data_IF_911015962361
#
_entry.id   IF_911015962361
#
_cell.length_a   1.000
_cell.length_b   1.000
_cell.length_c   1.000
_cell.angle_alpha   90.00
_cell.angle_beta   90.00
_cell.angle_gamma   90.00
#
_symmetry.space_group_name_H-M   'P 1'
#
loop_
_entity.id
_entity.type
_entity.pdbx_description
1 polymer ?
#
# COMPACT_ATOMS: atom_id res chain seq x y z
N UNK A 1 35.15 47.82 -16.11
CA UNK A 1 34.87 46.63 -14.74
C UNK A 1 34.18 46.42 -13.86
N UNK A 2 32.91 45.85 -13.84
CA UNK A 2 32.11 46.34 -12.50
C UNK A 2 31.48 45.02 -11.90
N UNK A 3 31.76 44.96 -10.66
CA UNK A 3 31.71 44.58 -9.53
C UNK A 3 30.09 44.38 -9.71
N UNK A 4 29.71 43.18 -9.09
CA UNK A 4 28.06 43.13 -8.71
C UNK A 4 27.85 41.56 -7.79
N UNK A 5 28.68 41.27 -6.62
CA UNK A 5 28.76 40.40 -5.93
C UNK A 5 27.20 40.31 -5.09
N UNK A 6 26.30 39.21 -5.17
CA UNK A 6 24.88 39.16 -4.76
C UNK A 6 25.00 37.55 -3.49
N UNK A 7 24.87 38.10 -2.47
CA UNK A 7 24.43 37.26 -1.46
C UNK A 7 23.97 35.82 -1.76
N UNK A 8 25.49 34.51 -1.43
CA UNK A 8 25.04 32.99 -1.37
C UNK A 8 24.28 33.07 -0.09
N UNK A 9 22.78 33.01 -0.15
CA UNK A 9 21.59 32.68 1.13
C UNK A 9 21.87 30.96 1.09
N UNK A 10 22.51 30.58 2.18
CA UNK A 10 22.85 28.79 2.54
C UNK A 10 20.95 28.44 2.94
N UNK A 11 20.82 27.71 1.73
CA UNK A 11 19.52 26.92 2.18
C UNK A 11 19.53 25.23 2.49
N UNK A 12 20.05 24.66 3.63
CA UNK A 12 20.26 23.38 4.50
C UNK A 12 18.92 22.33 3.25
N UNK A 13 19.65 21.12 2.95
CA UNK A 13 19.27 20.12 2.19
C UNK A 13 19.48 18.95 2.82
N UNK A 14 18.32 18.76 3.27
CA UNK A 14 18.32 16.69 3.41
C UNK A 14 17.90 16.32 2.06
N UNK A 15 18.24 14.71 2.04
CA UNK A 15 19.16 14.26 0.88
C UNK A 15 18.09 13.07 0.45
N UNK A 16 17.70 13.10 -0.80
CA UNK A 16 17.29 11.84 -1.20
C UNK A 16 17.32 12.28 -3.08
N UNK A 17 18.16 10.78 -3.57
CA UNK A 17 18.50 11.56 -4.97
C UNK A 17 17.40 12.24 -5.90
N UNK A 18 17.87 13.51 -6.12
CA UNK A 18 16.71 14.61 -6.59
C UNK A 18 16.34 14.32 -7.67
N UNK A 19 17.14 14.18 -8.48
CA UNK A 19 16.89 13.78 -9.90
C UNK A 19 15.92 12.39 -10.27
N UNK A 20 16.23 11.33 -9.29
CA UNK A 20 15.05 10.33 -9.47
C UNK A 20 13.76 10.41 -8.43
N UNK A 21 14.13 11.61 -7.27
CA UNK A 21 12.52 11.66 -6.31
C UNK A 21 11.20 12.15 -7.28
N UNK A 22 9.95 11.29 -7.35
CA UNK A 22 8.92 12.37 -8.05
C UNK A 22 8.96 13.69 -7.79
N UNK A 23 8.87 14.26 -8.41
CA UNK A 23 8.50 15.82 -8.82
C UNK A 23 7.24 16.60 -7.79
N UNK A 24 7.44 17.48 -7.05
CA UNK A 24 6.84 18.54 -6.14
C UNK A 24 5.06 18.41 -6.57
N UNK A 25 4.68 18.24 -7.99
CA UNK A 25 3.63 18.72 -8.63
C UNK A 25 2.97 17.02 -9.02
N UNK A 26 3.86 16.14 -8.34
CA UNK A 26 3.32 14.55 -8.58
C UNK A 26 2.11 13.80 -7.26
N UNK A 27 1.30 14.44 -7.61
CA UNK A 27 0.19 13.38 -6.40
C UNK A 27 -0.07 12.12 -6.04
N UNK A 28 -0.25 11.55 -7.31
CA UNK A 28 -0.76 10.13 -7.63
C UNK A 28 0.37 9.49 -8.48
N UNK A 29 0.59 8.36 -8.23
CA UNK A 29 1.62 7.51 -8.81
C UNK A 29 0.52 6.34 -9.61
N UNK A 30 0.52 6.65 -11.43
CA UNK A 30 -0.31 5.41 -11.64
C UNK A 30 -0.17 4.07 -11.90
N UNK A 31 -0.08 3.10 -11.09
CA UNK A 31 0.35 1.86 -11.34
C UNK A 31 -0.50 0.88 -12.12
N UNK A 32 -0.18 -0.12 -13.21
CA UNK A 32 -0.43 -0.59 -13.76
C UNK A 32 -0.28 -2.48 -13.64
N UNK A 33 -1.27 -3.26 -13.55
CA UNK A 33 -0.31 -5.05 -14.16
C UNK A 33 -0.17 -5.02 -15.62
N UNK A 34 1.17 -5.38 -16.12
CA UNK A 34 1.39 -6.25 -17.08
C UNK A 34 0.99 -8.24 -17.06
N UNK A 35 0.72 -8.49 -16.07
CA UNK A 35 0.85 -9.63 -16.04
C UNK A 35 -0.38 -10.35 -14.71
N UNK A 36 -0.46 -11.45 -14.49
CA UNK A 36 -0.75 -12.01 -13.09
C UNK A 36 -2.19 -12.22 -12.85
N UNK A 37 -2.84 -13.26 -11.87
CA UNK A 37 -3.85 -13.48 -11.58
C UNK A 37 -4.37 -12.30 -10.54
N UNK A 38 -6.13 -12.49 -10.13
CA UNK A 38 -6.59 -11.52 -9.50
C UNK A 38 -6.17 -11.46 -7.80
N UNK A 39 -5.37 -12.29 -7.44
CA UNK A 39 -5.04 -12.23 -5.97
C UNK A 39 -3.65 -11.96 -5.76
N UNK A 40 -2.70 -11.95 -6.98
CA UNK A 40 -1.36 -11.56 -7.19
C UNK A 40 -1.44 -10.03 -7.09
N UNK A 41 -2.61 -9.23 -8.01
CA UNK A 41 -2.97 -7.82 -8.22
C UNK A 41 -3.40 -7.60 -6.73
N UNK A 42 -4.31 -8.24 -6.05
CA UNK A 42 -5.47 -8.10 -5.19
C UNK A 42 -4.12 -7.88 -3.66
N UNK A 43 -3.48 -8.85 -3.66
CA UNK A 43 -2.53 -8.92 -2.52
C UNK A 43 -1.10 -7.53 -2.77
N UNK A 44 -1.13 -7.09 -3.75
CA UNK A 44 -0.11 -6.10 -4.01
C UNK A 44 -0.82 -4.69 -3.55
N UNK A 45 -1.87 -4.67 -4.45
CA UNK A 45 -2.66 -3.20 -3.68
C UNK A 45 -3.41 -3.27 -2.57
N UNK A 46 -3.59 -4.40 -1.78
CA UNK A 46 -4.00 -4.40 -0.64
C UNK A 46 -2.75 -4.07 0.51
N UNK A 47 -1.32 -4.65 0.57
CA UNK A 47 -0.43 -4.20 1.11
C UNK A 47 0.17 -2.90 1.02
N UNK A 48 -0.24 -2.45 -0.37
CA UNK A 48 0.52 -0.92 -0.53
C UNK A 48 -0.57 -0.01 -0.01
N UNK A 49 -1.82 -0.11 -0.25
CA UNK A 49 -2.96 0.38 0.93
C UNK A 49 -2.85 0.49 2.38
N UNK A 50 -2.71 -0.76 2.56
CA UNK A 50 -2.25 -1.13 4.42
C UNK A 50 -1.07 -0.02 5.02
N UNK A 51 -0.03 -0.02 4.03
CA UNK A 51 1.64 0.47 4.34
C UNK A 51 1.66 1.46 3.71
N UNK A 52 1.10 1.81 2.71
CA UNK A 52 2.13 2.90 2.26
C UNK A 52 1.18 3.98 2.41
N UNK A 53 -0.06 3.99 1.89
CA UNK A 53 -1.34 5.00 2.21
C UNK A 53 -1.32 5.62 3.83
N UNK A 54 -1.15 4.86 4.67
CA UNK A 54 -1.28 4.76 6.09
C UNK A 54 0.07 5.86 6.53
N UNK A 55 1.19 6.09 5.59
CA UNK A 55 2.22 7.05 5.55
C UNK A 55 1.53 8.43 5.35
N UNK A 56 1.85 9.28 6.67
CA UNK A 56 1.83 11.04 6.38
C UNK A 56 2.34 11.46 5.23
N UNK A 57 2.83 10.73 4.06
CA UNK A 57 3.11 11.73 2.76
C UNK A 57 2.50 12.22 1.61
N UNK A 58 3.21 13.21 0.91
CA UNK A 58 2.58 13.31 -0.37
C UNK A 58 1.52 12.87 -1.67
N UNK A 59 2.71 11.74 -1.85
CA UNK A 59 2.52 10.86 -3.01
C UNK A 59 1.38 9.39 -2.71
N UNK A 60 0.62 9.22 -3.33
CA UNK A 60 -0.43 8.12 -3.52
C UNK A 60 -0.59 7.29 -4.49
N UNK A 61 -0.52 5.61 -4.45
CA UNK A 61 -0.60 5.04 -5.79
C UNK A 61 -2.05 4.95 -6.10
N UNK A 62 -2.30 5.41 -7.83
CA UNK A 62 -3.24 5.10 -8.13
C UNK A 62 -3.27 3.56 -9.08
N UNK A 63 -4.19 2.60 -8.14
CA UNK A 63 -4.03 1.58 -9.14
C UNK A 63 -5.06 1.26 -10.30
N UNK A 64 -4.32 1.37 -11.29
CA UNK A 64 -5.50 1.26 -13.10
C UNK A 64 -5.93 0.05 -13.07
N UNK A 65 -7.50 -0.23 -13.81
CA UNK A 65 -8.34 -0.96 -14.27
C UNK A 65 -7.32 -1.54 -15.67
N UNK A 66 -7.85 -2.47 -16.20
CA UNK A 66 -6.95 -2.97 -16.91
C UNK A 66 -7.51 -2.04 -18.59
N UNK A 67 -8.33 -1.74 -18.34
CA UNK A 67 -9.33 -0.72 -19.42
C UNK A 67 -8.76 0.62 -19.53
N UNK A 68 -8.60 1.31 -18.14
CA UNK A 68 -8.45 2.60 -18.16
C UNK A 68 -7.11 3.37 -19.31
N UNK A 69 -7.58 3.73 -20.07
CA UNK A 69 -6.59 4.27 -21.07
C UNK A 69 -5.46 5.41 -21.00
N UNK A 70 -4.09 5.36 -21.18
CA UNK A 70 -3.07 6.25 -21.33
C UNK A 70 -1.67 5.91 -20.37
N UNK A 71 -0.97 6.55 -20.31
CA UNK A 71 0.32 6.39 -19.34
C UNK A 71 0.47 5.82 -17.96
N UNK A 72 1.04 5.11 -17.43
CA UNK A 72 1.23 5.08 -15.96
C UNK A 72 2.66 5.00 -15.64
N UNK A 73 3.04 5.07 -14.16
CA UNK A 73 4.44 5.99 -13.92
C UNK A 73 5.27 4.31 -13.67
N UNK A 74 4.22 3.41 -13.10
CA UNK A 74 4.88 2.11 -12.45
C UNK A 74 3.95 1.00 -13.29
N UNK A 75 4.52 -0.26 -14.14
CA UNK A 75 4.52 -0.72 -14.51
C UNK A 75 4.44 -2.24 -14.45
N UNK A 76 4.19 -3.33 -13.27
CA UNK A 76 4.75 -4.67 -12.81
C UNK A 76 4.47 -5.35 -13.64
N UNK A 77 4.88 -6.37 -13.47
CA UNK A 77 5.11 -7.81 -13.96
C UNK A 77 5.61 -8.89 -12.88
N UNK A 78 4.80 -9.81 -12.30
CA UNK A 78 4.83 -10.89 -11.31
C UNK A 78 6.22 -11.95 -12.54
N UNK A 79 7.14 -12.63 -11.96
CA UNK A 79 8.05 -13.56 -12.30
C UNK A 79 8.77 -14.40 -10.92
N UNK A 80 9.75 -14.65 -11.23
CA UNK A 80 10.84 -15.79 -9.99
C UNK A 80 11.68 -14.72 -9.34
N UNK A 81 11.73 -13.11 -9.99
CA UNK A 81 12.70 -12.36 -8.89
C UNK A 81 11.97 -10.69 -8.95
N UNK A 82 12.30 -10.54 -7.65
CA UNK A 82 11.58 -8.97 -7.10
C UNK A 82 12.53 -7.80 -7.64
N UNK A 83 12.23 -6.81 -8.34
CA UNK A 83 13.34 -5.60 -8.47
C UNK A 83 12.30 -4.24 -8.86
N UNK A 84 12.82 -3.42 -9.01
CA UNK A 84 12.30 -1.81 -9.47
C UNK A 84 13.54 -1.10 -9.96
N UNK A 85 13.11 -0.09 -10.42
CA UNK A 85 13.76 1.01 -10.61
C UNK A 85 13.49 2.36 -10.15
N UNK A 86 14.54 2.55 -9.57
CA UNK A 86 14.55 3.24 -8.70
C UNK A 86 13.75 5.50 -8.88
N UNK A 87 12.85 5.00 -8.22
CA UNK A 87 12.33 6.31 -9.02
C UNK A 87 11.66 6.68 -9.91
N UNK A 88 11.73 8.15 -10.68
CA UNK A 88 11.98 8.34 -12.23
C UNK A 88 12.64 7.48 -12.94
N UNK A 89 13.54 6.80 -12.33
CA UNK A 89 14.49 5.93 -13.54
C UNK A 89 13.51 5.42 -14.19
N UNK A 90 11.92 4.86 -13.30
CA UNK A 90 11.00 4.24 -14.20
C UNK A 90 10.21 5.31 -15.67
N UNK A 91 10.97 7.20 -15.99
CA UNK A 91 10.28 7.12 -16.63
C UNK A 91 11.26 7.53 -18.24
N UNK A 92 12.63 6.86 -17.80
CA UNK A 92 13.27 6.67 -18.97
C UNK A 92 12.78 4.98 -19.47
N UNK A 93 11.81 4.50 -19.09
CA UNK A 93 11.65 2.99 -19.47
C UNK A 93 10.02 2.66 -20.17
N UNK A 94 9.43 3.87 -21.29
CA UNK A 94 8.28 3.85 -21.70
C UNK A 94 7.41 2.82 -22.31
N UNK A 95 6.14 2.85 -21.52
CA UNK A 95 5.72 1.35 -22.14
C UNK A 95 6.36 0.04 -22.09
N UNK A 96 7.34 -0.02 -21.05
CA UNK A 96 8.29 -1.29 -20.58
C UNK A 96 8.15 -1.45 -19.30
N UNK A 97 8.19 -2.47 -18.80
CA UNK A 97 8.06 -3.53 -17.35
C UNK A 97 9.09 -2.28 -16.63
N UNK A 98 8.95 -1.66 -15.10
CA UNK A 98 9.15 -0.95 -14.34
C UNK A 98 9.55 -1.56 -12.89
N UNK A 99 8.36 -2.26 -12.28
CA UNK A 99 8.55 -3.24 -11.43
C UNK A 99 8.76 -4.69 -11.68
N UNK A 100 9.39 -5.56 -11.13
CA UNK A 100 9.38 -7.34 -11.44
C UNK A 100 8.98 -7.65 -9.74
N UNK A 101 7.95 -8.42 -9.77
CA UNK A 101 7.96 -9.04 -8.29
C UNK A 101 7.39 -10.24 -8.33
N UNK A 102 8.05 -11.34 -6.84
CA UNK A 102 8.35 -12.28 -7.19
C UNK A 102 6.91 -12.78 -6.08
N UNK A 103 6.49 -13.65 -6.27
CA UNK A 103 4.73 -13.88 -5.66
C UNK A 103 5.38 -15.28 -4.78
N UNK A 104 6.64 -16.14 -5.05
CA UNK A 104 7.35 -16.88 -4.20
C UNK A 104 6.49 -18.16 -4.18
N UNK A 105 6.00 -18.55 -5.92
CA UNK A 105 5.21 -20.25 -5.31
C UNK A 105 6.15 -21.40 -5.86
N UNK A 106 7.52 -21.54 -5.69
CA UNK A 106 8.16 -22.56 -6.11
C UNK A 106 9.09 -22.72 -4.73
N UNK A 107 8.53 -21.90 -3.57
CA UNK A 107 9.61 -21.67 -2.29
C UNK A 107 8.90 -22.52 -1.53
N UNK A 108 9.86 -24.09 -0.64
CA UNK A 108 9.70 -24.78 -0.01
C UNK A 108 9.23 -24.14 1.60
N UNK A 109 8.18 -23.02 1.44
CA UNK A 109 8.23 -22.22 2.79
C UNK A 109 6.23 -22.30 3.24
N UNK A 110 6.36 -22.41 4.53
CA UNK A 110 4.67 -22.45 4.98
C UNK A 110 4.01 -21.25 4.35
N UNK A 111 2.66 -21.17 4.05
CA UNK A 111 1.58 -20.13 3.95
C UNK A 111 2.17 -18.55 4.71
N UNK A 112 2.12 -18.73 6.13
CA UNK A 112 2.21 -17.71 6.99
C UNK A 112 4.00 -16.71 6.03
N UNK A 113 5.32 -17.62 6.15
CA UNK A 113 6.35 -17.04 5.74
C UNK A 113 6.52 -16.72 4.47
N UNK A 114 5.69 -17.29 3.78
CA UNK A 114 5.38 -17.20 2.14
C UNK A 114 4.93 -15.35 2.11
N UNK A 115 3.71 -15.53 3.09
CA UNK A 115 3.11 -13.96 2.91
C UNK A 115 4.01 -12.88 3.57
N UNK A 116 4.47 -13.43 4.49
CA UNK A 116 5.46 -12.18 5.39
C UNK A 116 6.62 -11.97 3.76
N UNK A 117 7.68 -13.08 3.53
CA UNK A 117 8.25 -13.05 2.18
C UNK A 117 7.29 -11.83 1.12
N UNK A 118 6.21 -12.35 0.51
CA UNK A 118 5.61 -11.55 -0.21
C UNK A 118 5.04 -9.95 -0.01
N UNK A 119 4.94 -9.98 1.55
CA UNK A 119 4.88 -8.07 1.96
C UNK A 119 6.22 -7.92 2.26
N UNK A 120 7.45 -8.10 2.25
CA UNK A 120 8.49 -7.56 2.22
C UNK A 120 9.09 -7.38 0.91
N UNK A 121 8.46 -8.02 -0.23
CA UNK A 121 9.01 -7.95 -1.59
C UNK A 121 8.36 -6.85 -2.11
N UNK A 122 6.92 -6.75 -1.90
CA UNK A 122 6.27 -5.72 -2.21
C UNK A 122 6.37 -4.58 -1.90
N UNK A 123 7.22 -4.31 -0.63
CA UNK A 123 7.19 -3.23 0.50
C UNK A 123 8.26 -2.48 -0.03
N UNK A 124 9.83 -3.80 -0.39
CA UNK A 124 10.73 -3.06 -0.55
C UNK A 124 11.01 -2.38 -2.09
N UNK A 125 10.11 -2.85 -3.30
CA UNK A 125 9.79 -2.94 -4.57
C UNK A 125 9.14 -1.32 -4.77
N UNK A 126 8.25 -1.43 -4.16
CA UNK A 126 7.30 -0.18 -4.14
C UNK A 126 8.23 1.40 -3.25
N UNK A 127 9.34 0.92 -2.32
CA UNK A 127 10.02 1.18 -1.67
C UNK A 127 11.03 2.07 -2.87
N UNK A 128 11.77 1.41 -3.63
CA UNK A 128 13.00 1.55 -4.82
C UNK A 128 11.42 2.37 -5.80
N UNK A 129 10.27 2.17 -6.12
CA UNK A 129 9.64 3.09 -6.97
C UNK A 129 9.30 4.49 -6.27
N UNK A 130 9.85 4.66 -4.83
CA UNK A 130 9.31 6.19 -4.09
C UNK A 130 10.68 6.66 -4.47
N UNK A 131 12.17 6.17 -4.64
CA UNK A 131 13.33 6.37 -4.72
C UNK A 131 13.77 6.38 -3.90
N UNK A 132 13.55 5.43 -2.90
CA UNK A 132 14.55 4.70 -1.99
C UNK A 132 15.70 4.08 -2.39
N UNK A 133 17.39 3.67 -1.64
CA UNK A 133 18.46 2.92 -1.81
C UNK A 133 18.22 2.02 -0.74
N UNK A 134 19.06 1.16 -1.35
CA UNK A 134 19.15 -0.04 -0.28
C UNK A 134 20.05 0.61 0.87
N UNK A 135 19.54 0.05 2.11
CA UNK A 135 20.02 0.67 3.78
C UNK A 135 21.05 0.35 3.99
N UNK A 136 21.76 -1.66 3.50
CA UNK A 136 22.91 -1.87 3.79
C UNK A 136 24.21 -0.87 2.85
N UNK A 137 23.88 -0.35 2.33
CA UNK A 137 24.70 0.61 1.02
C UNK A 137 24.81 2.09 1.80
N UNK A 138 24.52 2.48 3.05
CA UNK A 138 24.25 3.42 3.88
C UNK A 138 26.01 3.51 4.43
N UNK A 139 26.51 4.69 4.64
CA UNK A 139 28.29 5.13 5.00
C UNK A 139 28.52 4.29 6.43
N UNK A 140 27.03 4.37 7.10
CA UNK A 140 27.17 3.67 8.49
C UNK A 140 26.63 2.76 8.86
N UNK A 141 26.32 1.78 7.94
CA UNK A 141 26.20 0.76 7.73
C UNK A 141 27.58 -0.79 8.11
N UNK A 142 27.63 -1.28 9.13
CA UNK A 142 28.62 -1.75 9.92
C UNK A 142 28.93 -3.24 9.35
N UNK A 143 28.34 -3.27 7.82
CA UNK A 143 28.56 -4.69 7.78
C UNK A 143 29.94 -4.29 6.77
N UNK A 144 30.65 -5.63 6.75
CA UNK A 144 32.28 -5.90 5.95
C UNK A 144 31.90 -6.89 4.74
N UNK A 145 31.17 -7.09 3.57
CA UNK A 145 31.27 -8.01 3.21
C UNK A 145 32.10 -9.01 2.49
N UNK A 146 31.99 -10.21 2.54
CA UNK A 146 32.60 -10.99 1.80
C UNK A 146 32.16 -11.24 0.39
N UNK A 147 32.77 -10.33 -0.86
CA UNK A 147 32.26 -10.34 -1.85
C UNK A 147 32.19 -11.53 -2.86
N UNK A 148 33.28 -13.14 -2.18
CA UNK A 148 33.53 -14.38 -3.00
C UNK A 148 31.89 -15.37 -2.39
N UNK A 149 31.92 -15.21 -1.16
CA UNK A 149 30.67 -15.73 -0.78
C UNK A 149 29.61 -15.26 -1.81
N UNK A 150 29.11 -13.75 -1.23
CA UNK A 150 28.00 -13.53 -2.12
C UNK A 150 28.12 -13.76 -3.84
N UNK A 151 29.19 -13.92 -4.30
CA UNK A 151 29.23 -14.50 -5.80
C UNK A 151 29.07 -15.42 -6.01
N UNK A 152 29.55 -16.17 -5.09
CA UNK A 152 29.27 -18.11 -5.04
C UNK A 152 27.52 -18.48 -4.53
N UNK A 153 26.92 -17.32 -3.80
CA UNK A 153 25.85 -17.60 -3.57
C UNK A 153 24.47 -17.45 -4.65
N UNK A 154 24.62 -16.25 -5.49
CA UNK A 154 24.28 -15.38 -6.23
C UNK A 154 24.22 -15.71 -7.60
N UNK A 155 25.40 -16.30 -8.26
CA UNK A 155 26.11 -16.54 -9.45
C UNK A 155 26.03 -15.26 -10.27
N UNK A 156 26.50 -14.41 -9.64
CA UNK A 156 26.72 -12.93 -9.86
C UNK A 156 27.74 -12.56 -10.23
N UNK A 157 28.70 -12.14 -11.57
CA UNK A 157 29.90 -11.56 -11.88
C UNK A 157 30.37 -10.41 -10.47
N UNK A 158 31.41 -10.53 -10.33
CA UNK A 158 32.16 -9.21 -9.56
C UNK A 158 31.41 -7.91 -9.75
N UNK A 159 31.25 -7.16 -10.81
CA UNK A 159 31.08 -5.96 -11.11
C UNK A 159 29.50 -5.71 -10.70
N UNK A 160 28.61 -7.01 -10.83
CA UNK A 160 27.54 -6.82 -10.47
C UNK A 160 27.14 -7.08 -8.80
N UNK A 161 28.06 -7.61 -8.24
CA UNK A 161 28.25 -7.54 -7.04
C UNK A 161 28.89 -6.51 -6.47
N UNK A 162 29.88 -5.91 -6.67
CA UNK A 162 29.93 -4.17 -6.40
C UNK A 162 28.86 -3.60 -6.75
N UNK A 163 28.06 -3.54 -7.94
CA UNK A 163 27.44 -2.45 -7.86
C UNK A 163 26.23 -2.87 -6.84
N UNK A 164 26.12 -3.88 -6.33
CA UNK A 164 24.45 -3.91 -5.63
C UNK A 164 25.16 -4.05 -3.81
N UNK A 165 26.26 -4.23 -3.44
CA UNK A 165 27.14 -4.21 -2.23
C UNK A 165 27.89 -3.36 -1.57
N UNK A 166 28.19 -2.65 -2.49
CA UNK A 166 29.38 -1.24 -2.16
C UNK A 166 28.27 -0.45 -1.75
N UNK A 167 29.13 0.46 -0.94
CA UNK A 167 28.32 1.21 -0.22
C UNK A 167 28.18 2.85 -1.16
N UNK A 168 26.86 3.55 -0.68
CA UNK A 168 26.78 4.56 -1.88
C UNK A 168 27.95 5.95 -1.31
N UNK A 169 28.68 6.24 -2.31
CA UNK A 169 29.87 7.46 -1.78
C UNK A 169 28.51 8.34 -1.26
N UNK A 170 29.31 9.62 -0.46
CA UNK A 170 29.00 10.67 -0.40
C UNK A 170 28.08 11.88 -1.37
N UNK A 171 28.25 10.76 -3.06
CA UNK A 171 27.87 10.97 -4.04
C UNK A 171 26.00 11.25 -4.04
N UNK A 172 25.41 12.18 -3.71
CA UNK A 172 23.77 12.27 -3.44
C UNK A 172 23.16 11.69 -3.43
N UNK A 173 22.92 11.43 -1.98
CA UNK A 173 21.29 11.32 -1.74
C UNK A 173 20.65 10.12 -0.49
N UNK A 174 20.74 11.26 0.84
CA UNK A 174 20.49 9.87 2.07
C UNK A 174 19.86 10.91 2.90
N UNK A 175 18.60 10.42 3.52
CA UNK A 175 18.21 11.41 4.68
C UNK A 175 17.66 10.39 6.40
N UNK A 176 18.87 10.54 7.17
CA UNK A 176 18.77 9.67 8.19
C UNK A 176 19.58 9.22 9.12
N UNK A 177 19.47 8.50 10.32
CA UNK A 177 20.70 7.67 10.85
C UNK A 177 20.36 6.39 9.82
N UNK A 178 21.59 5.55 9.77
CA UNK A 178 21.56 4.07 9.81
C UNK A 178 20.42 3.70 10.44
N UNK A 179 19.16 2.89 9.32
CA UNK A 179 18.07 2.00 10.00
C UNK A 179 18.32 0.41 9.75
N UNK A 180 18.57 -0.31 10.90
CA UNK A 180 18.69 -1.80 10.31
C UNK A 180 17.50 -2.54 10.50
N UNK A 181 16.39 -1.67 10.97
CA UNK A 181 14.61 -2.34 10.68
C UNK A 181 14.25 -1.42 9.52
N UNK A 182 15.05 -1.05 8.97
CA UNK A 182 14.44 -0.60 7.25
C UNK A 182 13.95 -1.63 6.42
N UNK A 183 12.88 -1.27 6.37
CA UNK A 183 12.49 -2.28 5.00
C UNK A 183 13.05 -2.51 3.67
N UNK A 184 14.17 -1.30 3.63
CA UNK A 184 14.79 -1.30 2.36
C UNK A 184 16.78 -1.59 2.79
N UNK A 185 16.90 -2.41 3.94
CA UNK A 185 17.97 -3.34 4.28
C UNK A 185 18.08 -4.82 4.03
N UNK A 186 19.18 -5.36 3.23
CA UNK A 186 18.73 -6.47 2.47
C UNK A 186 19.68 -7.53 4.03
N UNK A 187 19.06 -8.96 4.10
CA UNK A 187 18.76 -9.98 5.16
C UNK A 187 20.21 -10.15 5.04
N UNK A 188 21.01 -10.07 6.27
CA UNK A 188 22.45 -10.46 6.11
C UNK A 188 22.17 -11.94 6.82
N UNK A 189 23.00 -12.94 5.91
CA UNK A 189 23.07 -14.31 6.83
C UNK A 189 24.32 -14.91 7.08
N UNK A 190 24.83 -15.35 7.72
CA UNK A 190 25.68 -16.30 8.21
C UNK A 190 26.77 -16.38 7.08
N UNK A 191 28.00 -15.67 7.36
CA UNK A 191 29.16 -15.91 6.42
C UNK A 191 28.93 -14.69 5.35
N UNK A 192 28.07 -13.79 4.85
CA UNK A 192 28.32 -12.69 4.11
C UNK A 192 29.08 -11.77 4.12
N UNK A 193 29.71 -11.90 6.17
CA UNK A 193 30.08 -10.71 6.28
C UNK A 193 31.57 -11.42 6.77
N UNK A 194 33.13 -10.37 6.70
CA UNK A 194 34.03 -10.71 7.56
C UNK A 194 34.17 -10.78 8.86
N UNK A 195 33.31 -9.24 9.12
CA UNK A 195 33.45 -9.01 10.93
C UNK A 195 32.57 -9.71 11.20
N UNK A 196 31.97 -11.02 11.43
CA UNK A 196 31.37 -11.50 11.90
C UNK A 196 29.86 -11.02 12.38
N UNK A 197 29.00 -10.05 11.55
CA UNK A 197 27.66 -10.00 11.34
C UNK A 197 26.82 -11.32 11.29
N UNK A 198 26.67 -12.13 12.22
CA UNK A 198 25.71 -13.40 11.85
C UNK A 198 24.88 -13.44 11.33
N UNK A 199 23.69 -12.28 11.48
CA UNK A 199 22.74 -12.27 11.08
C UNK A 199 21.73 -11.62 11.18
N UNK A 200 21.11 -10.46 9.73
CA UNK A 200 20.27 -9.82 10.20
C UNK A 200 19.45 -10.04 9.53
N UNK A 201 17.73 -10.16 10.03
CA UNK A 201 16.19 -10.31 9.63
C UNK A 201 16.22 -9.76 8.60
N UNK A 202 15.19 -10.69 7.84
CA UNK A 202 14.44 -10.13 6.73
C UNK A 202 13.56 -9.34 7.18
N UNK A 203 13.47 -8.22 7.07
CA UNK A 203 12.23 -6.91 7.46
C UNK A 203 11.35 -7.22 6.54
N UNK A 204 10.06 -7.24 6.98
CA UNK A 204 8.71 -7.56 6.57
C UNK A 204 8.15 -6.28 6.43
N UNK A 205 8.05 -4.95 6.81
CA UNK A 205 7.09 -3.88 7.29
C UNK A 205 7.56 -2.75 7.16
N UNK A 206 7.30 -1.36 6.88
CA UNK A 206 7.84 -0.36 6.98
C UNK A 206 8.63 -0.14 8.71
N UNK A 207 9.62 0.42 8.94
CA UNK A 207 9.96 0.71 10.05
C UNK A 207 9.60 2.48 9.96
N UNK A 208 9.75 2.80 11.53
CA UNK A 208 9.52 4.47 11.74
C UNK A 208 10.58 4.98 10.91
N UNK A 209 12.18 4.94 10.44
CA UNK A 209 13.10 5.13 9.79
C UNK A 209 12.00 5.82 8.38
N UNK A 210 11.71 4.26 7.64
CA UNK A 210 11.47 4.43 5.83
C UNK A 210 9.77 5.64 6.11
N UNK A 211 8.96 5.34 7.42
CA UNK A 211 8.04 6.16 7.51
C UNK A 211 7.99 7.81 7.48
N UNK A 212 9.69 7.94 8.21
CA UNK A 212 10.07 9.17 8.30
C UNK A 212 10.66 10.20 7.26
N UNK A 213 11.37 8.96 6.53
CA UNK A 213 12.25 9.47 5.29
C UNK A 213 10.91 9.34 4.33
N UNK A 214 10.21 9.02 3.94
CA UNK A 214 8.91 9.43 3.05
C UNK A 214 8.02 10.48 3.01
N UNK A 215 8.22 10.72 4.25
CA UNK A 215 7.17 12.09 4.94
C UNK A 215 8.48 13.10 4.96
N UNK A 216 9.76 13.01 5.12
CA UNK A 216 10.56 14.14 4.49
C UNK A 216 10.98 13.99 3.07
N UNK A 217 11.14 13.04 2.07
CA UNK A 217 11.10 13.19 0.54
C UNK A 217 9.62 13.95 -0.10
N UNK A 218 8.28 13.33 0.42
CA UNK A 218 7.29 13.69 0.10
C UNK A 218 6.48 14.49 0.90
N UNK A 219 7.48 15.45 1.84
CA UNK A 219 6.05 16.19 2.41
C UNK A 219 4.61 16.28 2.68
N UNK A 220 3.66 15.83 3.27
CA UNK A 220 2.44 16.24 2.95
C UNK A 220 2.10 17.65 2.50
N UNK A 221 0.76 17.48 1.77
CA UNK A 221 0.47 18.90 1.36
C UNK A 221 -0.25 20.30 2.75
N UNK A 222 0.48 21.28 2.99
CA UNK A 222 0.55 22.00 4.06
C UNK A 222 -1.23 22.29 3.93
N UNK A 223 -1.68 21.43 4.68
CA UNK A 223 -3.48 21.99 4.66
C UNK A 223 -3.46 23.79 4.97
N UNK A 224 -3.62 24.82 3.61
CA UNK A 224 -3.49 25.73 3.99
C UNK A 224 -5.06 26.20 4.68
N UNK A 225 -4.80 26.96 6.13
CA UNK A 225 -6.26 27.48 6.76
C UNK A 225 -6.58 28.12 6.29
N UNK A 226 -7.84 28.03 5.25
CA UNK A 226 -8.52 28.90 5.10
C UNK A 226 -9.63 29.47 5.91
N UNK A 227 -8.97 30.82 6.38
CA UNK A 227 -9.74 31.52 6.63
C UNK A 227 -11.27 31.27 6.79
N UNK A 228 -11.95 30.86 7.74
CA UNK A 228 -13.53 31.46 7.46
C UNK A 228 -14.79 32.27 7.40
N UNK A 229 -14.55 32.43 6.20
CA UNK A 229 -15.40 33.20 4.71
C UNK A 229 -16.88 32.89 5.53
N UNK A 230 -17.30 33.37 5.97
CA UNK A 230 -18.64 33.45 6.34
C UNK A 230 -20.06 32.64 5.88
N UNK A 231 -20.40 31.65 6.17
CA UNK A 231 -21.31 31.46 6.07
C UNK A 231 -22.51 32.21 5.13
N UNK A 232 -23.12 32.40 4.05
CA UNK A 232 -24.23 32.70 3.73
C UNK A 232 -25.55 32.30 4.38
N UNK A 233 -26.52 33.39 4.50
CA UNK A 233 -27.42 33.02 5.53
C UNK A 233 -28.41 32.05 4.82
N UNK A 234 -29.25 31.34 5.59
CA UNK A 234 -30.36 30.80 5.30
C UNK A 234 -31.68 31.46 4.71
N UNK A 235 -32.18 31.62 3.13
CA UNK A 235 -33.31 31.63 2.77
C UNK A 235 -34.27 30.73 3.10
N UNK A 236 -35.54 30.73 3.18
CA UNK A 236 -36.88 29.62 3.47
C UNK A 236 -36.91 28.35 2.39
N UNK A 237 -37.16 27.31 2.99
CA UNK A 237 -37.09 25.87 1.99
C UNK A 237 -38.60 26.18 0.89
N UNK A 238 -39.03 25.86 -0.21
CA UNK A 238 -39.87 26.00 -0.97
C UNK A 238 -39.71 24.22 -1.45
N UNK A 239 -40.75 24.24 -1.24
CA UNK A 239 -41.89 22.68 -0.84
C UNK A 239 -40.95 21.84 -2.12
N UNK A 240 -39.90 21.51 -2.65
CA UNK A 240 -40.18 20.15 -3.48
C UNK A 240 -41.28 19.16 -3.32
N UNK A 241 -42.06 18.96 -4.08
CA UNK A 241 -42.89 18.20 -4.64
C UNK A 241 -41.50 16.97 -5.02
N UNK A 242 -42.01 15.84 -4.07
CA UNK A 242 -41.74 14.55 -4.70
C UNK A 242 -42.28 13.64 -6.32
N UNK A 243 -41.34 14.07 -7.23
CA UNK A 243 -41.61 13.64 -8.48
C UNK A 243 -41.47 12.20 -8.70
N UNK A 244 -42.78 11.69 -9.91
CA UNK A 244 -42.82 9.98 -9.57
C UNK A 244 -41.36 9.14 -10.14
N UNK A 245 -40.71 8.73 -9.16
CA UNK A 245 -39.50 7.57 -9.22
C UNK A 245 -40.53 6.65 -10.08
N UNK A 246 -39.84 6.35 -11.61
CA UNK A 246 -40.42 5.68 -12.91
C UNK A 246 -39.97 3.95 -11.84
N UNK A 247 -40.87 2.90 -11.75
CA UNK A 247 -40.86 1.82 -10.79
C UNK A 247 -40.27 0.71 -12.38
N UNK A 248 -38.61 0.95 -12.24
CA UNK A 248 -38.58 0.06 -12.91
C UNK A 248 -38.35 -1.22 -12.29
N UNK A 249 -39.37 -2.80 -13.03
CA UNK A 249 -39.16 -4.01 -11.89
C UNK A 249 -37.71 -4.41 -11.64
N UNK A 250 -37.09 -3.91 -10.78
CA UNK A 250 -36.03 -4.68 -10.29
C UNK A 250 -36.60 -6.13 -10.18
N UNK A 251 -35.90 -7.14 -11.31
CA UNK A 251 -35.93 -8.57 -10.85
C UNK A 251 -34.83 -8.87 -9.34
N UNK A 252 -35.72 -9.21 -8.42
CA UNK A 252 -34.38 -9.68 -7.13
C UNK A 252 -34.15 -11.54 -7.58
N UNK A 253 -32.96 -10.88 -8.94
CA UNK A 253 -32.52 -12.07 -9.03
C UNK A 253 -30.87 -12.04 -8.79
N UNK A 254 -30.78 -12.11 -7.57
CA UNK A 254 -29.28 -11.22 -6.65
C UNK A 254 -29.07 -13.04 -5.37
N UNK A 255 -28.42 -14.27 -6.37
CA UNK A 255 -28.46 -15.26 -5.31
C UNK A 255 -27.17 -14.97 -4.72
N UNK A 256 -26.55 -15.41 -3.49
CA UNK A 256 -25.45 -14.84 -2.75
C UNK A 256 -24.15 -15.50 -3.79
N UNK A 257 -23.53 -14.67 -4.70
CA UNK A 257 -22.17 -14.57 -5.44
C UNK A 257 -21.00 -14.60 -4.82
N UNK A 258 -20.35 -15.51 -4.25
CA UNK A 258 -18.96 -15.46 -3.83
C UNK A 258 -18.26 -14.41 -3.90
N UNK A 259 -17.77 -14.55 -5.57
CA UNK A 259 -16.92 -12.85 -6.41
C UNK A 259 -16.94 -12.37 -6.46
N UNK A 260 -18.32 -11.83 -5.89
CA UNK A 260 -18.66 -10.29 -5.84
C UNK A 260 -17.75 -9.86 -4.43
N UNK A 261 -16.91 -9.66 -4.15
CA UNK A 261 -16.26 -8.91 -2.39
C UNK A 261 -15.98 -7.20 -2.66
N UNK A 262 -16.82 -6.93 -1.90
CA UNK A 262 -17.01 -5.80 -1.53
C UNK A 262 -16.18 -5.32 0.21
N UNK A 263 -15.49 -3.84 -0.14
CA UNK A 263 -14.98 -3.53 1.54
C UNK A 263 -15.35 -2.31 1.76
N UNK A 264 -15.54 -2.44 3.15
CA UNK A 264 -15.57 -1.16 3.81
C UNK A 264 -14.93 -1.15 4.70
N UNK A 265 -14.43 0.36 4.77
CA UNK A 265 -13.43 0.65 5.67
C UNK A 265 -13.44 2.25 6.31
N UNK A 266 -13.63 2.15 7.82
CA UNK A 266 -13.08 3.24 8.56
C UNK A 266 -15.07 3.41 9.65
N UNK A 267 -14.79 4.94 9.84
CA UNK A 267 -15.75 5.44 10.70
C UNK A 267 -16.96 6.08 10.27
N UNK A 268 -17.82 5.77 10.28
CA UNK A 268 -19.33 6.58 9.69
C UNK A 268 -20.14 5.61 9.25
N UNK A 269 -21.43 5.81 8.39
CA UNK A 269 -22.22 5.26 8.09
C UNK A 269 -22.63 4.61 6.51
N UNK A 270 -22.75 3.46 5.96
CA UNK A 270 -22.51 2.96 4.90
C UNK A 270 -23.86 2.20 4.10
N UNK A 271 -24.14 2.39 3.21
CA UNK A 271 -24.97 1.32 2.23
C UNK A 271 -24.48 0.66 1.50
N UNK A 272 -25.01 -0.69 1.22
CA UNK A 272 -23.90 -1.62 0.22
C UNK A 272 -25.27 -2.56 -0.76
N UNK A 273 -25.17 -2.22 -1.60
CA UNK A 273 -26.32 -2.74 -3.06
C UNK A 273 -25.54 -3.83 -3.19
N UNK A 274 -26.71 -5.47 -3.27
CA UNK A 274 -26.54 -6.22 -3.80
C UNK A 274 -25.52 -7.25 -3.21
N UNK A 275 -26.71 -8.40 -3.37
CA UNK A 275 -25.57 -9.75 -2.62
C UNK A 275 -24.10 -10.25 -2.72
N UNK A 276 -23.40 -11.16 -1.74
CA UNK A 276 -22.15 -11.44 -2.02
C UNK A 276 -21.03 -11.55 -0.96
N UNK A 277 -20.18 -11.42 -1.10
CA UNK A 277 -18.86 -11.15 0.04
C UNK A 277 -19.04 -9.71 0.48
N UNK A 278 -19.06 -9.25 2.01
CA UNK A 278 -18.64 -8.22 2.11
C UNK A 278 -17.85 -8.15 3.63
N UNK A 279 -16.42 -7.17 3.21
CA UNK A 279 -15.57 -7.20 4.48
C UNK A 279 -15.94 -5.94 5.32
N UNK A 280 -15.71 -5.83 6.15
CA UNK A 280 -15.98 -4.60 7.22
C UNK A 280 -15.17 -4.11 7.92
N UNK A 281 -14.61 -3.15 8.80
CA UNK A 281 -13.15 -2.71 8.70
C UNK A 281 -13.46 -1.46 9.90
N UNK A 282 -13.11 -1.45 11.24
CA UNK A 282 -13.81 -0.02 11.29
C UNK A 282 -14.57 0.11 12.54
N UNK A 283 -15.44 1.20 12.85
CA UNK A 283 -16.53 1.24 13.80
C UNK A 283 -17.48 2.56 13.44
N UNK A 284 -18.68 2.15 12.91
CA UNK A 284 -20.01 2.75 12.15
C UNK A 284 -20.89 1.59 11.80
N UNK A 285 -22.33 1.86 11.31
CA UNK A 285 -23.33 1.43 10.75
C UNK A 285 -23.17 0.78 9.36
N UNK A 286 -23.25 0.10 8.98
CA UNK A 286 -23.21 -0.56 7.23
C UNK A 286 -24.53 -1.41 7.58
N UNK A 287 -25.28 -1.03 6.25
CA UNK A 287 -26.57 -1.40 5.75
C UNK A 287 -26.28 -2.46 4.07
N UNK A 288 -26.26 -3.65 4.07
CA UNK A 288 -26.50 -4.89 3.11
C UNK A 288 -27.63 -5.05 2.61
N UNK A 289 -27.75 -4.74 1.14
CA UNK A 289 -29.18 -4.99 0.57
C UNK A 289 -29.03 -6.05 -0.05
N UNK A 290 -29.61 -7.05 0.46
CA UNK A 290 -29.49 -8.50 -0.35
C UNK A 290 -28.48 -9.95 0.40
N UNK A 291 -28.83 -10.84 -0.32
CA UNK A 291 -28.23 -11.90 0.37
C UNK A 291 -26.43 -12.22 0.68
N UNK A 292 -25.82 -12.39 1.90
CA UNK A 292 -24.64 -11.73 2.19
C UNK A 292 -23.54 -12.78 3.24
N UNK A 293 -22.59 -13.01 2.33
CA UNK A 293 -21.65 -13.27 3.64
C UNK A 293 -20.59 -12.13 4.34
N UNK A 294 -20.65 -12.13 5.61
CA UNK A 294 -20.41 -10.84 6.22
C UNK A 294 -19.22 -11.23 6.71
N UNK A 295 -18.11 -10.68 6.85
CA UNK A 295 -16.34 -10.44 7.93
C UNK A 295 -16.30 -9.02 8.30
N UNK A 296 -16.60 -9.14 9.62
CA UNK A 296 -16.57 -7.64 10.74
C UNK A 296 -15.45 -7.83 11.27
N UNK A 297 -14.42 -7.40 11.16
CA UNK A 297 -13.26 -7.34 12.20
C UNK A 297 -13.41 -5.44 12.78
N UNK A 298 -14.03 -5.22 13.88
CA UNK A 298 -13.36 -3.64 15.03
C UNK A 298 -15.05 -4.12 15.48
N UNK A 299 -15.56 -2.87 15.52
CA UNK A 299 -16.89 -2.44 16.63
C UNK A 299 -17.80 -1.64 16.15
N UNK A 300 -17.80 -1.72 14.76
CA UNK A 300 -19.34 -1.52 14.43
C UNK A 300 -20.01 -2.37 14.22
N UNK A 301 -21.61 -1.91 13.97
CA UNK A 301 -22.77 -2.53 13.42
C UNK A 301 -22.65 -3.15 12.52
N UNK A 302 -23.49 -4.33 11.51
CA UNK A 302 -23.92 -4.56 10.31
C UNK A 302 -25.00 -5.06 10.49
N UNK A 303 -26.17 -4.22 9.74
CA UNK A 303 -27.62 -4.53 9.12
C UNK A 303 -27.29 -5.48 7.50
N UNK A 304 -27.81 -6.29 8.13
CA UNK A 304 -27.84 -7.16 6.48
C UNK A 304 -29.96 -7.30 5.99
N UNK A 305 -30.25 -6.39 5.02
CA UNK A 305 -30.94 -6.99 4.43
C UNK A 305 -31.67 -8.12 3.58
N UNK A 306 -31.40 -9.51 3.99
CA UNK A 306 -30.92 -10.30 3.56
C UNK A 306 -31.21 -11.55 4.79
N UNK A 307 -30.88 -13.08 4.05
CA UNK A 307 -30.32 -13.78 4.58
C UNK A 307 -28.35 -14.04 4.63
N UNK A 308 -28.23 -14.86 5.17
CA UNK A 308 -26.70 -15.31 5.55
C UNK A 308 -25.72 -15.48 6.15
N UNK A 309 -24.41 -15.72 6.49
CA UNK A 309 -23.53 -15.62 7.18
C UNK A 309 -22.69 -15.04 7.44
N UNK A 310 -22.70 -14.46 8.98
CA UNK A 310 -21.24 -13.77 9.74
C UNK A 310 -20.13 -14.48 10.22
N UNK A 311 -19.30 -13.18 10.08
CA UNK A 311 -17.97 -13.75 11.15
C UNK A 311 -17.26 -12.15 11.49
N UNK A 312 -17.79 -12.80 12.59
CA UNK A 312 -17.19 -11.21 13.69
C UNK A 312 -15.93 -11.46 14.62
N UNK A 313 -15.00 -10.83 14.12
CA UNK A 313 -14.02 -10.86 14.84
C UNK A 313 -13.40 -9.32 15.60
N UNK A 314 -14.09 -9.27 17.00
CA UNK A 314 -14.26 -7.99 18.02
C UNK A 314 -15.54 -7.89 18.39
N UNK A 315 -15.62 -6.56 18.22
CA UNK A 315 -16.68 -6.17 19.42
C UNK A 315 -18.69 -5.84 18.95
N UNK A 316 -18.43 -5.98 17.74
CA UNK A 316 -19.10 -5.13 17.26
C UNK A 316 -20.33 -6.34 16.32
N UNK A 317 -21.46 -5.73 15.86
CA UNK A 317 -23.01 -6.71 15.89
C UNK A 317 -22.89 -7.13 14.44
N UNK A 318 -23.83 -8.22 14.05
CA UNK A 318 -24.51 -8.40 13.01
C UNK A 318 -25.79 -8.86 13.01
N UNK A 319 -26.96 -8.11 12.28
CA UNK A 319 -28.18 -8.29 12.40
C UNK A 319 -28.21 -8.81 11.34
N UNK A 320 -29.14 -9.38 10.69
CA UNK A 320 -29.99 -10.34 9.76
C UNK A 320 -31.60 -9.78 9.68
N UNK A 321 -31.97 -9.52 8.95
CA UNK A 321 -33.57 -9.95 8.86
C UNK A 321 -34.06 -11.04 7.88
N UNK A 322 -33.22 -11.70 7.30
CA UNK A 322 -33.27 -12.92 7.03
C UNK A 322 -32.77 -13.98 7.76
N UNK A 323 -32.70 -14.98 7.03
CA UNK A 323 -32.00 -16.46 8.24
C UNK A 323 -30.68 -16.02 8.01
N UNK A 324 -29.87 -15.54 9.11
CA UNK A 324 -28.58 -15.41 9.67
C UNK A 324 -27.96 -16.43 9.97
N UNK A 325 -26.83 -16.71 10.17
CA UNK A 325 -25.78 -17.84 10.63
C UNK A 325 -24.34 -17.06 11.17
N UNK A 326 -23.55 -17.90 11.91
CA UNK A 326 -22.25 -17.28 11.84
C UNK A 326 -21.50 -17.74 13.41
N UNK A 327 -20.28 -17.36 13.52
CA UNK A 327 -19.38 -17.19 13.72
C UNK A 327 -18.86 -15.89 14.45
N UNK A 328 -18.53 -15.99 15.97
CA UNK A 328 -17.73 -14.50 17.22
C UNK A 328 -16.95 -15.12 17.28
N UNK A 329 -16.04 -14.57 17.07
CA UNK A 329 -14.14 -14.28 17.50
C UNK A 329 -14.26 -12.93 18.72
N UNK A 330 -14.52 -12.75 19.82
CA UNK A 330 -14.58 -11.51 20.89
C UNK A 330 -15.97 -11.55 21.42
N UNK A 331 -16.15 -10.27 21.91
CA UNK A 331 -17.11 -9.97 22.60
C UNK A 331 -18.66 -9.46 21.62
N UNK A 332 -18.54 -9.41 20.21
CA UNK A 332 -19.54 -9.25 19.50
C UNK A 332 -20.65 -10.08 19.37
N UNK A 333 -21.62 -9.48 18.73
CA UNK A 333 -23.07 -10.95 18.66
C UNK A 333 -23.61 -11.07 17.29
N UNK A 334 -23.99 -11.87 16.77
CA UNK A 334 -25.03 -12.35 15.58
C UNK A 334 -25.97 -12.18 15.62
N UNK A 335 -27.07 -11.85 15.50
CA UNK A 335 -28.79 -12.11 15.43
C UNK A 335 -29.50 -12.15 14.33
N UNK A 336 -30.37 -12.22 14.30
CA UNK A 336 -31.35 -12.90 13.22
C UNK A 336 -33.07 -12.79 13.88
N UNK A 337 -33.62 -11.69 13.17
CA UNK A 337 -35.01 -11.20 12.95
C UNK A 337 -35.93 -11.77 12.35
N UNK A 338 -36.61 -12.98 12.52
CA UNK A 338 -37.79 -13.49 11.50
C UNK A 338 -38.94 -12.64 11.99
N UNK A 339 -39.56 -12.05 11.04
CA UNK A 339 -41.08 -11.30 10.93
C UNK A 339 -42.16 -11.95 9.99
#
# INVERSE_FOLDING_TARGET
>A
MSSSSSSSSSGARAVGSNDKLWLPNKHRLKVRFLNGESWEKEMVEHIVRKHYHAVSMRIRFEFLSNEAPGPSDIRITFTTWSKSYVGRDAESHPRKTTMWLNMHPGDHLSKSERQEKRQADILHEFGHALGMQHEHQHPNCNAVWDYRVLQHRTGWGSSTVHGNYDKLENGRLRVGPYDPDSIMHYRIFKGDTQNGITQLKHNIVLSEGDKKFLKAIYPPEKTSNRTSSKKPTKKPEDRIVPRPVRKSKIQTTGGFDPSIVRWVHGSGNTVVEGGGCVQVTGSGQVVVNGDSGVVLNGSGDVWVNGSGHAVVNGSGSVSFRGKGTGQVNGSGSIQSYVG
#
